data_IF_079061113943
#
_entry.id   IF_079061113943
#
_cell.length_a   1.000
_cell.length_b   1.000
_cell.length_c   1.000
_cell.angle_alpha   90.00
_cell.angle_beta   90.00
_cell.angle_gamma   90.00
#
_symmetry.space_group_name_H-M   'P 1'
#
loop_
_entity.id
_entity.type
_entity.pdbx_description
1 polymer ?
#
# COMPACT_ATOMS: atom_id res chain seq x y z
N UNK A 1 -8.58 5.80 12.70
CA UNK A 1 -7.16 6.11 12.07
C UNK A 1 -6.88 6.99 13.15
N UNK A 2 -5.11 7.03 12.82
CA UNK A 2 -4.18 7.37 13.39
C UNK A 2 -4.18 8.72 12.85
N UNK A 3 -3.54 10.14 14.09
CA UNK A 3 -4.26 11.19 13.69
C UNK A 3 -2.82 11.90 14.09
N UNK A 4 -2.57 13.02 13.33
CA UNK A 4 -1.65 13.64 13.92
C UNK A 4 -2.29 14.52 15.21
N UNK A 5 -0.88 14.89 16.31
CA UNK A 5 -1.15 15.17 17.75
C UNK A 5 -1.00 16.93 17.38
N UNK A 6 -1.91 17.79 18.21
CA UNK A 6 -2.20 19.01 18.70
C UNK A 6 -0.76 19.68 17.99
N UNK A 7 0.48 19.37 18.63
CA UNK A 7 1.65 19.60 18.31
C UNK A 7 2.48 19.52 16.64
N UNK A 8 1.72 19.06 15.75
CA UNK A 8 1.73 18.06 14.75
C UNK A 8 3.04 17.77 14.83
N UNK A 9 4.41 17.16 16.03
CA UNK A 9 5.49 16.26 15.85
C UNK A 9 4.89 14.73 16.14
N UNK A 10 3.96 14.68 16.57
CA UNK A 10 3.43 13.12 16.93
C UNK A 10 2.47 12.40 16.63
N UNK A 11 2.59 11.29 16.34
CA UNK A 11 1.14 10.55 16.27
C UNK A 11 -0.17 10.47 17.17
N UNK A 12 -1.14 10.25 17.00
CA UNK A 12 -1.95 9.98 18.47
C UNK A 12 -3.19 8.64 18.08
N UNK A 13 -3.48 8.12 18.33
CA UNK A 13 -4.42 7.34 18.62
C UNK A 13 -5.83 8.00 18.47
N UNK A 14 -7.25 7.06 18.01
CA UNK A 14 -8.10 7.63 18.09
C UNK A 14 -8.79 7.96 19.64
N UNK A 15 -7.74 7.91 20.84
CA UNK A 15 -8.28 8.13 21.87
C UNK A 15 -7.90 9.29 22.03
N UNK A 16 -6.79 9.78 21.38
CA UNK A 16 -5.71 10.69 21.56
C UNK A 16 -4.38 10.63 22.58
N UNK A 17 -4.25 8.92 22.50
CA UNK A 17 -2.94 8.74 23.15
C UNK A 17 -1.96 8.82 22.13
N UNK A 18 -0.62 8.97 22.67
CA UNK A 18 0.29 9.31 21.69
C UNK A 18 0.85 7.51 21.20
N UNK A 19 1.16 7.83 19.80
CA UNK A 19 1.12 6.42 19.26
C UNK A 19 2.63 6.69 18.63
N UNK A 20 3.67 6.02 19.37
CA UNK A 20 5.28 5.34 18.93
C UNK A 20 4.75 4.69 17.48
N UNK A 21 5.16 4.71 16.51
CA UNK A 21 5.29 4.54 15.37
C UNK A 21 6.63 3.04 15.30
N UNK A 22 6.46 2.25 15.36
CA UNK A 22 7.16 1.14 15.79
C UNK A 22 6.86 -0.25 14.54
N UNK A 23 7.84 -0.09 13.45
CA UNK A 23 7.94 -0.61 12.53
C UNK A 23 8.35 -2.15 11.98
N UNK A 24 7.95 -3.15 11.26
CA UNK A 24 8.43 -4.24 10.85
C UNK A 24 8.38 -3.85 9.20
N UNK A 25 9.43 -4.26 8.34
CA UNK A 25 9.32 -4.20 7.09
C UNK A 25 9.25 -5.67 6.50
N UNK A 26 7.44 -6.03 5.82
CA UNK A 26 7.26 -7.33 4.95
C UNK A 26 6.54 -6.79 3.89
N UNK A 27 7.61 -6.07 2.47
CA UNK A 27 7.56 -5.61 1.64
C UNK A 27 6.18 -6.60 0.76
N UNK A 28 6.58 -8.15 0.75
CA UNK A 28 6.51 -9.00 -0.14
C UNK A 28 4.99 -9.39 0.48
N UNK A 29 4.71 -9.12 1.63
CA UNK A 29 3.50 -9.55 2.67
C UNK A 29 1.99 -10.15 1.84
N UNK A 30 1.66 -9.39 0.40
CA UNK A 30 0.73 -9.79 -0.17
C UNK A 30 0.44 -10.54 -1.51
N UNK A 31 2.35 -10.56 -1.86
CA UNK A 31 2.31 -11.50 -2.64
C UNK A 31 3.12 -12.77 -2.56
N UNK A 32 3.47 -12.91 -1.57
CA UNK A 32 4.70 -14.25 -1.46
C UNK A 32 4.17 -14.80 0.00
N UNK A 33 2.91 -14.64 0.70
CA UNK A 33 2.64 -15.39 1.88
C UNK A 33 1.16 -15.55 1.50
N UNK A 34 0.85 -17.30 2.04
CA UNK A 34 -0.80 -17.45 1.91
C UNK A 34 -1.21 -17.36 2.89
N UNK A 35 -2.38 -17.79 3.42
CA UNK A 35 -3.25 -17.13 4.45
C UNK A 35 -2.96 -17.87 5.77
N UNK A 36 -2.57 -19.09 5.85
CA UNK A 36 -1.56 -19.49 7.14
C UNK A 36 -0.49 -18.84 7.75
N UNK A 37 0.64 -18.69 6.94
CA UNK A 37 2.05 -17.72 6.75
C UNK A 37 1.20 -16.26 7.09
N UNK A 38 0.22 -16.10 6.50
CA UNK A 38 0.26 -14.77 6.89
C UNK A 38 0.18 -14.10 8.15
N UNK A 39 -0.50 -15.17 8.75
CA UNK A 39 -1.14 -15.65 10.24
C UNK A 39 0.03 -15.52 11.18
N UNK A 40 1.11 -16.34 10.74
CA UNK A 40 2.22 -16.51 11.65
C UNK A 40 2.75 -15.63 11.67
N UNK A 41 3.27 -15.29 10.26
CA UNK A 41 3.83 -13.88 10.09
C UNK A 41 3.69 -12.56 10.93
N UNK A 42 2.26 -12.19 11.13
CA UNK A 42 1.58 -11.19 11.54
C UNK A 42 1.66 -11.43 13.31
N UNK A 43 1.71 -12.96 13.64
CA UNK A 43 1.60 -12.93 15.39
C UNK A 43 2.70 -13.03 16.31
N UNK A 44 3.59 -13.11 14.87
CA UNK A 44 4.87 -12.83 15.55
C UNK A 44 5.42 -11.70 15.37
N UNK A 45 4.82 -10.78 14.40
CA UNK A 45 5.42 -9.34 14.36
C UNK A 45 4.76 -8.76 15.54
N UNK A 46 3.60 -9.16 16.02
CA UNK A 46 2.61 -9.13 17.41
C UNK A 46 3.84 -9.39 18.56
N UNK A 47 3.91 -10.36 18.46
CA UNK A 47 4.69 -10.87 20.24
C UNK A 47 6.04 -10.39 20.58
N UNK A 48 6.31 -10.03 19.12
CA UNK A 48 8.23 -9.10 19.36
C UNK A 48 8.21 -7.43 19.36
N UNK A 49 6.66 -7.39 19.68
CA UNK A 49 5.84 -5.42 20.05
C UNK A 49 6.26 -4.40 18.83
N UNK A 50 6.21 -5.01 17.35
CA UNK A 50 5.88 -4.47 16.47
C UNK A 50 4.40 -4.17 16.41
N UNK A 51 4.20 -2.63 16.09
CA UNK A 51 2.91 -1.91 15.94
C UNK A 51 2.38 -1.44 14.05
N UNK A 52 3.33 -1.60 13.61
CA UNK A 52 3.13 -1.42 11.79
C UNK A 52 3.61 -2.36 11.43
N UNK A 53 2.87 -2.60 10.37
CA UNK A 53 3.62 -3.56 9.15
C UNK A 53 3.73 -2.99 8.01
N UNK A 54 4.77 -2.42 7.38
CA UNK A 54 4.89 -1.98 6.30
C UNK A 54 5.19 -2.95 5.16
N UNK A 55 4.72 -2.45 3.81
CA UNK A 55 3.78 -3.21 2.74
C UNK A 55 3.85 -2.89 1.26
N UNK A 56 4.70 -3.43 0.73
CA UNK A 56 4.02 -2.93 -1.34
C UNK A 56 2.98 -3.77 -1.36
N UNK A 57 1.75 -2.94 -1.90
CA UNK A 57 0.25 -3.47 -2.55
C UNK A 57 0.38 -4.60 -3.55
N UNK A 58 1.57 -4.13 -4.17
CA UNK A 58 1.18 -4.90 -5.58
C UNK A 58 2.58 -5.50 -6.11
N UNK A 59 3.73 -5.44 -5.46
CA UNK A 59 5.20 -5.59 -5.38
C UNK A 59 6.00 -4.72 -6.59
N UNK A 60 6.84 -5.38 -7.33
CA UNK A 60 7.41 -4.54 -8.37
C UNK A 60 6.89 -4.06 -9.38
N UNK A 61 6.74 -3.77 -11.02
CA UNK A 61 5.99 -4.40 -11.90
C UNK A 61 6.47 -4.94 -12.78
N UNK A 62 8.01 -5.08 -12.65
CA UNK A 62 8.64 -5.90 -13.20
C UNK A 62 10.25 -6.21 -12.70
N UNK A 63 10.34 -7.65 -12.14
CA UNK A 63 11.33 -8.12 -11.25
C UNK A 63 11.78 -9.25 -12.07
N UNK A 64 13.30 -9.26 -12.19
CA UNK A 64 13.85 -10.49 -12.92
C UNK A 64 13.35 -11.06 -14.16
N UNK A 65 12.85 -10.12 -14.76
CA UNK A 65 12.05 -10.70 -16.14
C UNK A 65 10.46 -10.92 -15.72
N UNK A 66 9.79 -11.19 -14.71
CA UNK A 66 8.66 -11.48 -13.90
C UNK A 66 7.60 -10.50 -13.63
N UNK A 67 6.23 -10.36 -13.88
CA UNK A 67 5.07 -9.71 -13.61
C UNK A 67 4.85 -9.91 -12.31
N UNK A 68 4.47 -8.95 -10.98
CA UNK A 68 3.85 -9.31 -10.14
C UNK A 68 2.61 -10.32 -9.67
N UNK A 69 3.08 -11.29 -9.10
CA UNK A 69 1.76 -12.56 -9.12
C UNK A 69 1.90 -12.52 -7.18
N UNK A 70 0.55 -13.11 -6.81
CA UNK A 70 0.57 -13.36 -5.39
C UNK A 70 0.13 -14.60 -5.22
N UNK A 71 0.88 -15.51 -4.25
CA UNK A 71 0.68 -17.15 -3.78
C UNK A 71 -0.59 -17.52 -4.67
N UNK A 72 -1.82 -16.93 -5.04
CA UNK A 72 -2.91 -17.27 -5.29
C UNK A 72 -2.89 -17.33 -6.95
N UNK A 73 -1.96 -17.07 -7.58
CA UNK A 73 -1.60 -16.91 -8.97
C UNK A 73 -2.29 -15.88 -9.92
N UNK A 74 -2.75 -14.66 -8.79
CA UNK A 74 -3.33 -13.91 -9.22
C UNK A 74 -2.28 -12.48 -9.56
N UNK A 75 -2.47 -11.52 -10.53
CA UNK A 75 -2.30 -10.15 -10.87
C UNK A 75 -2.60 -8.74 -10.12
N UNK A 76 -1.88 -8.08 -9.58
CA UNK A 76 -2.73 -6.76 -9.23
C UNK A 76 -3.74 -6.55 -10.37
N UNK A 77 -3.37 -6.48 -11.26
CA UNK A 77 -4.13 -5.78 -12.73
C UNK A 77 -3.91 -6.65 -13.50
N UNK A 78 -5.67 -6.69 -14.51
CA UNK A 78 -5.97 -8.10 -15.58
C UNK A 78 -5.47 -7.64 -16.72
N UNK A 79 -5.32 -6.37 -17.51
CA UNK A 79 -4.78 -6.37 -18.38
C UNK A 79 -2.88 -5.83 -18.19
N UNK A 80 -2.16 -7.09 -17.79
CA UNK A 80 -0.70 -6.96 -17.60
C UNK A 80 -0.58 -6.02 -16.19
N UNK A 81 0.44 -4.96 -16.58
CA UNK A 81 0.76 -3.60 -15.93
C UNK A 81 -0.29 -2.31 -16.30
N UNK A 82 -1.34 -2.72 -17.07
CA UNK A 82 -2.32 -1.64 -17.22
C UNK A 82 -3.66 -1.25 -15.86
N UNK A 83 -2.70 -0.05 -15.11
CA UNK A 83 -2.93 0.34 -13.51
C UNK A 83 -4.65 0.37 -13.78
N UNK A 84 -5.29 1.05 -15.16
CA UNK A 84 -6.81 1.39 -14.81
C UNK A 84 -7.70 0.05 -15.08
N UNK A 85 -7.32 -1.20 -15.06
CA UNK A 85 -7.89 -2.68 -14.69
C UNK A 85 -7.52 -3.43 -13.43
N UNK A 86 -7.75 -2.75 -12.25
CA UNK A 86 -7.78 -3.97 -10.80
C UNK A 86 -8.06 -5.05 -11.23
N UNK A 87 -7.56 -5.97 -10.48
CA UNK A 87 -7.77 -7.32 -10.78
C UNK A 87 -8.51 -7.44 -9.43
N UNK A 88 -10.10 -7.56 -9.30
CA UNK A 88 -10.82 -7.89 -7.78
C UNK A 88 -10.56 -8.87 -6.61
N UNK A 89 -9.92 -9.75 -7.55
CA UNK A 89 -9.72 -11.34 -6.46
C UNK A 89 -8.29 -11.05 -5.75
N UNK A 90 -7.30 -10.44 -6.60
CA UNK A 90 -6.12 -9.81 -5.92
C UNK A 90 -6.49 -9.06 -5.11
N UNK A 91 -7.20 -8.08 -5.08
CA UNK A 91 -8.01 -7.28 -3.67
C UNK A 91 -8.44 -7.78 -2.53
N UNK A 92 -9.35 -8.55 -3.08
CA UNK A 92 -9.96 -9.42 -2.44
C UNK A 92 -9.42 -10.31 -0.64
N UNK A 93 -7.87 -11.06 -2.22
CA UNK A 93 -6.68 -11.15 -0.66
C UNK A 93 -6.48 -10.09 0.09
N UNK A 94 -5.63 -8.92 -0.56
CA UNK A 94 -5.30 -7.66 0.44
C UNK A 94 -6.58 -7.37 1.28
N UNK A 95 -7.81 -7.22 1.58
CA UNK A 95 -8.93 -7.29 2.28
C UNK A 95 -9.14 -8.34 3.17
N UNK A 96 -8.56 -9.38 2.88
CA UNK A 96 -8.45 -10.60 3.76
C UNK A 96 -7.40 -10.51 4.70
N UNK A 97 -5.97 -10.03 4.24
CA UNK A 97 -5.00 -10.01 5.13
C UNK A 97 -5.14 -8.36 6.07
N UNK A 98 -5.46 -7.58 5.24
CA UNK A 98 -6.47 -6.14 6.44
C UNK A 98 -7.08 -7.12 7.41
N UNK A 99 -8.66 -7.52 6.97
CA UNK A 99 -8.92 -8.05 8.21
C UNK A 99 -8.09 -8.76 9.11
N UNK A 100 -7.24 -9.25 8.99
CA UNK A 100 -6.90 -10.02 9.44
C UNK A 100 -5.79 -9.12 10.43
N UNK A 101 -4.76 -8.72 10.25
CA UNK A 101 -4.47 -7.20 10.81
C UNK A 101 -4.86 -6.66 11.89
N UNK A 102 -6.34 -6.04 11.37
CA UNK A 102 -6.99 -5.38 12.42
C UNK A 102 -7.67 -6.12 13.48
N UNK A 103 -7.69 -7.06 12.98
CA UNK A 103 -8.78 -8.49 14.98
C UNK A 103 -7.05 -8.43 15.76
N UNK A 104 -6.22 -7.86 15.44
CA UNK A 104 -4.75 -8.58 16.09
C UNK A 104 -4.46 -6.86 16.83
N UNK A 105 -5.29 -5.76 15.81
CA UNK A 105 -4.81 -4.24 16.64
C UNK A 105 -3.38 -3.94 15.48
N UNK A 106 -3.07 -4.14 14.35
CA UNK A 106 -1.82 -3.93 13.66
C UNK A 106 -2.06 -2.73 12.82
N UNK A 107 -1.20 -1.88 12.34
CA UNK A 107 -1.65 -1.14 11.32
C UNK A 107 -0.59 -1.71 10.64
N UNK A 108 -0.82 -1.68 8.83
CA UNK A 108 -0.39 -1.72 7.98
C UNK A 108 -0.16 -0.27 7.32
N UNK A 109 1.40 -0.07 6.86
CA UNK A 109 1.61 0.86 5.60
C UNK A 109 1.89 0.24 4.67
N UNK A 110 0.69 1.18 3.76
CA UNK A 110 0.96 0.88 2.35
C UNK A 110 1.97 1.38 1.31
N UNK A 111 2.54 1.08 0.56
CA UNK A 111 2.99 1.52 -0.80
C UNK A 111 2.37 1.11 -2.24
N UNK A 112 1.37 1.71 -2.55
CA UNK A 112 0.52 1.37 -3.80
C UNK A 112 1.42 0.86 -5.09
N UNK A 113 2.00 1.75 -5.31
CA UNK A 113 2.95 1.64 -6.40
C UNK A 113 4.34 1.86 -6.19
N UNK A 114 5.30 0.96 -5.62
CA UNK A 114 6.41 1.35 -5.73
C UNK A 114 7.55 1.83 -6.77
N UNK A 115 7.78 3.16 -6.55
CA UNK A 115 8.69 3.70 -7.63
C UNK A 115 10.00 2.96 -7.83
N UNK A 116 11.12 2.42 -7.09
CA UNK A 116 12.00 1.58 -7.15
C UNK A 116 13.52 1.99 -7.59
N UNK A 117 14.91 1.39 -7.44
CA UNK A 117 15.78 1.98 -7.44
C UNK A 117 16.71 1.57 -9.17
N UNK A 118 16.15 0.76 -9.59
CA UNK A 118 16.55 -0.56 -10.77
C UNK A 118 16.11 -0.84 -11.61
N UNK A 119 14.95 0.39 -12.17
CA UNK A 119 13.68 -0.27 -13.40
C UNK A 119 12.67 -1.43 -12.92
N UNK A 120 12.78 -1.46 -11.77
CA UNK A 120 11.71 -2.83 -11.41
C UNK A 120 10.22 -2.04 -11.27
N UNK A 121 10.39 -0.93 -10.78
CA UNK A 121 8.88 -0.50 -9.97
C UNK A 121 8.43 0.10 -11.12
N UNK A 122 7.26 0.75 -10.63
CA UNK A 122 5.99 1.04 -11.50
C UNK A 122 6.50 3.05 -12.03
N UNK A 123 7.39 3.47 -11.27
CA UNK A 123 7.30 4.57 -11.79
C UNK A 123 8.62 5.02 -12.80
N UNK A 124 8.85 6.06 -13.64
CA UNK A 124 10.29 5.97 -14.34
C UNK A 124 9.88 6.32 -15.82
N UNK A 125 10.55 6.25 -16.75
CA UNK A 125 10.08 6.83 -18.33
C UNK A 125 9.72 5.27 -19.13
N UNK A 126 8.92 5.09 -19.59
CA UNK A 126 7.94 4.12 -20.50
C UNK A 126 7.35 2.90 -19.41
N UNK A 127 7.46 3.45 -17.80
CA UNK A 127 6.64 2.89 -16.61
C UNK A 127 5.41 2.63 -16.75
N UNK A 128 4.45 1.74 -16.03
CA UNK A 128 3.08 2.16 -15.72
C UNK A 128 2.51 3.31 -15.55
N UNK A 129 3.24 4.15 -14.33
CA UNK A 129 2.65 5.05 -14.00
C UNK A 129 2.57 6.73 -15.18
N UNK A 130 3.56 6.78 -15.71
CA UNK A 130 3.91 7.38 -16.74
C UNK A 130 2.78 7.13 -17.91
N UNK A 131 2.56 6.26 -17.95
CA UNK A 131 1.69 5.40 -19.33
C UNK A 131 0.44 5.49 -19.14
N UNK A 132 0.40 5.71 -17.66
CA UNK A 132 -1.21 5.88 -17.37
C UNK A 132 -2.29 6.87 -16.95
N UNK A 133 -1.07 8.29 -16.97
CA UNK A 133 -0.94 9.51 -16.95
C UNK A 133 -1.64 10.05 -15.68
N UNK A 134 -2.04 11.61 -15.19
CA UNK A 134 -2.28 11.89 -13.72
C UNK A 134 -3.56 11.49 -13.94
N UNK A 135 -4.36 11.58 -14.95
CA UNK A 135 -5.83 11.02 -14.42
C UNK A 135 -5.76 9.83 -14.13
N UNK A 136 -5.66 8.76 -14.80
CA UNK A 136 -5.64 7.17 -14.26
C UNK A 136 -4.98 7.10 -13.29
N UNK A 137 -3.46 7.52 -12.73
CA UNK A 137 -3.90 7.22 -11.54
C UNK A 137 -4.23 7.86 -10.63
N UNK A 138 -4.85 8.98 -10.44
CA UNK A 138 -6.17 9.57 -9.49
C UNK A 138 -7.13 8.56 -9.97
N UNK A 139 -7.76 7.71 -10.56
CA UNK A 139 -8.79 7.03 -10.70
C UNK A 139 -8.45 5.67 -10.27
N UNK A 140 -7.29 4.86 -10.26
CA UNK A 140 -6.84 4.34 -9.52
C UNK A 140 -6.30 4.78 -7.72
N UNK A 141 -6.58 5.73 -7.34
CA UNK A 141 -6.16 6.50 -5.89
C UNK A 141 -7.88 6.35 -5.73
N UNK A 142 -8.64 6.76 -6.58
CA UNK A 142 -10.77 6.79 -6.21
C UNK A 142 -10.31 5.19 -5.89
N UNK A 143 -10.21 4.19 -6.74
CA UNK A 143 -10.49 2.54 -6.64
C UNK A 143 -9.74 2.27 -5.58
N UNK A 144 -8.73 2.66 -5.11
CA UNK A 144 -7.92 1.89 -3.67
C UNK A 144 -8.72 3.19 -2.25
N UNK A 145 -9.47 4.04 -2.43
CA UNK A 145 -9.85 4.78 -1.48
C UNK A 145 -11.26 4.39 -1.20
N UNK A 146 -11.80 4.31 -2.18
CA UNK A 146 -13.19 3.62 -2.29
C UNK A 146 -13.34 1.78 -1.79
N UNK A 147 -12.23 1.22 -1.95
CA UNK A 147 -12.09 -0.25 -1.84
C UNK A 147 -11.89 -0.23 -0.32
N UNK A 148 -10.47 0.68 0.07
CA UNK A 148 -9.63 0.54 1.39
C UNK A 148 -9.61 1.43 2.57
N UNK A 149 -10.64 2.41 1.93
CA UNK A 149 -11.16 3.67 2.69
C UNK A 149 -11.53 3.49 3.97
N UNK A 150 -12.15 1.80 4.02
CA UNK A 150 -13.03 1.27 5.18
C UNK A 150 -12.18 1.02 6.51
N UNK A 151 -10.77 0.74 6.27
CA UNK A 151 -9.82 0.18 6.85
C UNK A 151 -9.37 1.26 7.63
N UNK A 152 -9.91 1.36 9.19
CA UNK A 152 -9.18 2.49 9.95
C UNK A 152 -7.83 2.65 10.73
N UNK A 153 -7.07 1.38 9.74
CA UNK A 153 -5.54 0.84 10.19
C UNK A 153 -5.08 0.64 9.61
N UNK A 154 -5.23 1.53 8.06
CA UNK A 154 -4.24 1.36 7.08
C UNK A 154 -3.62 3.25 6.44
N UNK A 155 -2.63 3.24 6.54
CA UNK A 155 -1.78 4.63 6.36
C UNK A 155 -1.10 3.67 5.23
N UNK A 156 -0.62 5.22 4.24
CA UNK A 156 -0.31 5.30 3.06
C UNK A 156 1.12 5.27 2.68
N UNK A 157 2.14 4.82 2.28
CA UNK A 157 3.35 5.69 1.68
C UNK A 157 3.35 5.81 0.51
N UNK A 158 3.36 7.26 -0.16
CA UNK A 158 3.80 7.23 -1.98
C UNK A 158 5.38 7.25 -2.21
N UNK A 159 5.30 6.90 -3.33
CA UNK A 159 6.66 6.90 -3.66
C UNK A 159 7.14 5.35 -3.74
N UNK A 160 8.72 5.06 -3.04
CA UNK A 160 9.08 4.12 -2.83
C UNK A 160 10.48 4.15 -3.23
N UNK A 161 11.53 3.63 -1.92
CA UNK A 161 13.35 3.58 -2.55
C UNK A 161 13.76 4.45 -3.22
N UNK A 162 13.10 5.49 -4.30
CA UNK A 162 13.69 6.46 -4.94
C UNK A 162 12.89 7.59 -5.21
N UNK A 163 13.69 8.55 -5.78
CA UNK A 163 12.83 10.23 -5.93
C UNK A 163 11.95 9.58 -7.33
N UNK A 164 10.71 9.94 -7.04
CA UNK A 164 10.07 9.76 -8.20
C UNK A 164 10.13 10.83 -9.46
N UNK A 165 10.73 11.78 -9.66
CA UNK A 165 11.03 12.51 -10.61
C UNK A 165 9.87 12.97 -11.39
N UNK A 166 9.81 12.49 -12.49
CA UNK A 166 8.80 12.52 -13.90
C UNK A 166 7.23 12.49 -12.95
N UNK A 167 7.56 11.72 -12.61
CA UNK A 167 6.29 10.72 -11.75
C UNK A 167 5.44 11.52 -9.97
N UNK A 168 6.51 12.53 -10.17
CA UNK A 168 5.93 13.60 -8.76
C UNK A 168 4.45 13.65 -8.86
N UNK A 169 3.74 14.22 -10.07
CA UNK A 169 2.35 14.20 -9.97
C UNK A 169 1.83 13.16 -10.70
N UNK A 170 2.08 11.99 -10.81
CA UNK A 170 1.41 10.70 -10.90
C UNK A 170 1.10 10.42 -9.62
N UNK A 171 2.10 9.98 -8.78
CA UNK A 171 1.96 9.94 -7.36
C UNK A 171 1.04 11.08 -6.62
N UNK A 172 0.86 12.24 -6.99
CA UNK A 172 0.28 13.37 -6.14
C UNK A 172 -1.09 12.75 -6.39
N UNK A 173 -1.73 12.86 -7.96
CA UNK A 173 -3.04 12.51 -8.29
C UNK A 173 -3.37 11.14 -7.18
N UNK A 174 -2.66 10.03 -7.60
CA UNK A 174 -2.65 9.02 -6.64
C UNK A 174 -3.46 9.09 -4.97
N UNK A 175 -2.46 9.55 -4.91
CA UNK A 175 -2.72 10.27 -3.75
C UNK A 175 -4.03 10.73 -3.32
N UNK A 176 -4.03 12.08 -4.05
CA UNK A 176 -5.59 12.64 -4.18
C UNK A 176 -6.46 11.74 -4.82
N UNK A 177 -6.31 10.83 -5.33
CA UNK A 177 -7.80 9.78 -5.59
C UNK A 177 -7.83 9.65 -4.24
N UNK A 178 -6.83 8.99 -3.63
CA UNK A 178 -6.90 7.91 -2.58
C UNK A 178 -7.98 8.84 -1.38
N UNK A 179 -7.42 10.36 -1.45
CA UNK A 179 -7.61 11.24 -0.35
C UNK A 179 -9.79 11.60 -0.58
N UNK A 180 -9.58 11.59 -1.61
CA UNK A 180 -11.00 11.78 -2.06
C UNK A 180 -12.09 10.83 -1.10
N UNK A 181 -11.75 9.36 -1.09
CA UNK A 181 -12.67 8.81 -0.86
C UNK A 181 -11.91 8.06 1.03
N UNK A 182 -10.99 7.90 1.05
CA UNK A 182 -9.84 7.99 2.21
C UNK A 182 -9.56 9.08 2.99
N UNK A 183 -10.50 10.29 3.22
CA UNK A 183 -9.87 11.35 3.80
C UNK A 183 -9.14 11.37 5.10
N UNK A 184 -9.55 10.31 6.11
CA UNK A 184 -9.00 10.37 7.64
C UNK A 184 -7.48 9.05 7.46
N UNK A 185 -7.54 8.51 6.63
CA UNK A 185 -6.52 7.53 6.39
C UNK A 185 -4.93 9.07 6.25
N UNK A 186 -4.20 8.86 7.25
CA UNK A 186 -3.29 9.47 6.95
C UNK A 186 -1.92 9.56 5.45
N UNK A 187 -1.17 9.53 4.90
CA UNK A 187 -0.23 9.92 3.71
C UNK A 187 1.13 10.41 3.95
N UNK A 188 2.26 9.93 3.62
CA UNK A 188 3.41 9.76 3.79
C UNK A 188 3.90 10.03 2.29
#
# INVERSE_FOLDING_TARGET
PLKLSKDKRHLTDQKGKYFLYNADTGWMLFLRLNQQETVEYLSQRKSLGFNVIQVQLTGFAQWDGQKPVNRNGQKPFLKDNDISVPNPNYFDHIEWVLKKADSIGRIIAIAPLWAGCCGEGWAGKGKPMELNRPEGNFAFGEYLGKRLGRYKHVLWIMGGDNDPGQDSENYRQLALGIKKHAPAQLIT
#
